data_IF_717985444329
#
_entry.id   IF_717985444329
#
_cell.length_a   1.000
_cell.length_b   1.000
_cell.length_c   1.000
_cell.angle_alpha   90.00
_cell.angle_beta   90.00
_cell.angle_gamma   90.00
#
_symmetry.space_group_name_H-M   'P 1'
#
loop_
_entity.id
_entity.type
_entity.pdbx_description
1 polymer ?
#
# COMPACT_ATOMS: atom_id res chain seq x y z
N UNK A 1 -19.41 8.21 5.85
CA UNK A 1 -18.64 8.94 6.62
C UNK A 1 -17.10 9.05 5.01
N UNK A 2 -17.26 10.34 5.03
CA UNK A 2 -16.42 10.51 3.34
C UNK A 2 -14.87 11.08 3.90
N UNK A 3 -13.79 10.68 3.46
CA UNK A 3 -12.47 11.15 3.69
C UNK A 3 -11.75 10.33 4.28
N UNK A 4 -10.79 10.52 5.05
CA UNK A 4 -9.38 9.75 5.59
C UNK A 4 -9.49 9.70 6.75
N UNK A 5 -9.30 8.30 7.09
CA UNK A 5 -9.47 7.59 8.66
C UNK A 5 -7.91 6.69 8.78
N UNK A 6 -7.37 6.99 10.15
CA UNK A 6 -6.00 6.57 10.42
C UNK A 6 -7.03 5.12 11.50
N UNK A 7 -6.59 3.74 10.70
CA UNK A 7 -7.07 2.81 11.48
C UNK A 7 -6.52 1.17 11.83
N UNK A 8 -6.84 0.45 12.56
CA UNK A 8 -6.12 -0.52 13.08
C UNK A 8 -6.71 -1.85 11.73
N UNK A 9 -5.95 -2.14 11.02
CA UNK A 9 -6.37 -3.19 9.85
C UNK A 9 -5.40 -4.75 10.83
N UNK A 10 -6.33 -5.48 11.41
CA UNK A 10 -5.72 -7.04 12.22
C UNK A 10 -4.19 -6.53 13.06
N UNK A 11 -4.38 -5.90 13.14
CA UNK A 11 -3.09 -5.25 14.16
C UNK A 11 -1.91 -4.41 13.61
N UNK A 12 -2.07 -3.74 11.69
CA UNK A 12 -1.19 -3.30 11.41
C UNK A 12 -1.75 -1.82 11.34
N UNK A 13 -1.05 -0.54 11.73
CA UNK A 13 -1.70 0.74 11.08
C UNK A 13 -1.89 0.84 9.83
N UNK A 14 -3.04 1.26 9.09
CA UNK A 14 -3.35 1.41 8.29
C UNK A 14 -4.01 2.61 7.75
N UNK A 15 -4.51 3.41 6.56
CA UNK A 15 -4.98 4.44 6.38
C UNK A 15 -6.29 3.85 5.22
N UNK A 16 -8.06 4.00 5.78
CA UNK A 16 -8.98 4.08 5.00
C UNK A 16 -8.99 5.19 3.74
N UNK A 17 -9.25 5.37 2.74
CA UNK A 17 -9.58 6.56 2.11
C UNK A 17 -10.96 6.09 1.83
N UNK A 18 -12.02 7.29 1.53
CA UNK A 18 -13.21 7.18 1.08
C UNK A 18 -13.67 8.10 0.49
N UNK A 19 -13.79 7.90 -1.06
CA UNK A 19 -14.55 9.05 -2.29
C UNK A 19 -16.18 9.53 -2.27
N UNK A 20 -16.38 10.74 -1.98
CA UNK A 20 -17.72 10.98 -1.95
C UNK A 20 -18.77 10.13 -2.48
N UNK A 21 -18.66 9.29 -3.47
CA UNK A 21 -19.62 8.49 -3.79
C UNK A 21 -19.51 7.44 -3.23
N UNK A 22 -19.26 6.87 -2.10
CA UNK A 22 -19.15 5.97 -1.61
C UNK A 22 -17.85 4.53 -2.14
N UNK A 23 -16.75 4.79 -2.94
CA UNK A 23 -15.84 4.22 -3.33
C UNK A 23 -14.87 4.54 -2.22
N UNK A 24 -14.06 3.12 -1.86
CA UNK A 24 -13.14 3.10 -0.88
C UNK A 24 -11.68 1.66 -0.94
N UNK A 25 -10.95 2.52 -0.35
CA UNK A 25 -9.75 1.37 -0.42
C UNK A 25 -9.16 1.63 1.31
N UNK A 26 -8.43 0.51 1.82
CA UNK A 26 -7.83 0.17 2.92
C UNK A 26 -6.12 0.39 2.55
N UNK A 27 -5.40 0.87 2.76
CA UNK A 27 -3.75 0.58 2.69
C UNK A 27 -3.25 0.75 3.74
N UNK A 28 -2.10 -0.25 3.88
CA UNK A 28 -1.08 -0.78 5.02
C UNK A 28 -0.23 0.16 5.14
N UNK A 29 0.29 0.94 6.48
CA UNK A 29 1.80 1.65 6.24
C UNK A 29 2.74 0.25 5.82
N UNK A 30 1.77 -0.80 6.52
CA UNK A 30 3.30 -1.94 6.29
C UNK A 30 3.14 -2.17 4.65
N UNK A 31 4.62 -1.95 4.02
CA UNK A 31 4.32 -2.15 2.63
C UNK A 31 3.64 -1.62 1.47
N UNK A 32 2.58 -0.18 2.09
CA UNK A 32 1.95 0.81 1.24
C UNK A 32 1.01 -0.63 0.74
N UNK A 33 1.21 -1.55 1.25
CA UNK A 33 0.05 -2.42 0.47
C UNK A 33 -1.27 -2.12 0.62
N UNK A 34 -1.90 -2.06 -0.62
CA UNK A 34 -3.54 -2.15 -0.69
C UNK A 34 -4.42 -3.81 -0.75
N UNK A 35 -4.80 -3.71 0.69
CA UNK A 35 -5.59 -4.44 1.10
C UNK A 35 -7.28 -4.85 1.17
N UNK A 36 -7.77 -3.67 0.58
CA UNK A 36 -9.40 -3.81 0.13
C UNK A 36 -9.44 -2.73 -0.86
N UNK A 37 -10.55 -3.05 -1.83
CA UNK A 37 -10.84 -1.62 -2.47
C UNK A 37 -12.52 -2.38 -2.78
N UNK A 38 -13.43 -1.71 -2.40
CA UNK A 38 -14.92 -1.32 -2.81
C UNK A 38 -14.91 -0.55 -3.60
N UNK A 39 -15.49 -0.22 -4.74
CA UNK A 39 -16.46 0.68 -5.79
C UNK A 39 -17.65 1.08 -5.37
N UNK A 40 -17.99 2.60 -5.31
CA UNK A 40 -19.09 2.78 -5.64
C UNK A 40 -20.43 2.25 -5.47
N UNK A 41 -21.36 1.34 -4.49
CA UNK A 41 -22.03 0.89 -4.21
C UNK A 41 -22.02 -0.62 -4.47
N UNK A 42 -20.79 -1.26 -4.76
CA UNK A 42 -20.43 -2.43 -4.71
C UNK A 42 -19.45 -3.43 -3.55
N UNK A 43 -19.07 -4.52 -3.72
CA UNK A 43 -18.31 -5.19 -2.88
C UNK A 43 -16.85 -5.70 -3.06
N UNK A 44 -16.47 -5.75 -2.28
CA UNK A 44 -15.30 -6.21 -2.28
C UNK A 44 -14.48 -6.83 -3.06
N UNK A 45 -13.77 -6.50 -4.26
CA UNK A 45 -12.57 -6.33 -5.27
C UNK A 45 -11.17 -7.36 -5.15
N UNK A 46 -10.51 -7.11 -3.79
CA UNK A 46 -9.47 -7.12 -3.71
C UNK A 46 -9.41 -8.63 -2.84
N UNK A 47 -9.03 -9.53 -3.28
CA UNK A 47 -8.45 -10.61 -2.20
C UNK A 47 -8.03 -10.40 -1.29
N UNK A 48 -8.03 -11.09 -0.10
CA UNK A 48 -6.98 -10.89 1.04
C UNK A 48 -7.45 -12.83 1.47
N UNK A 49 -6.25 -13.32 2.03
CA UNK A 49 -6.17 -14.63 2.64
C UNK A 49 -6.11 -14.49 3.81
N UNK A 50 -7.00 -15.03 4.36
CA UNK A 50 -7.75 -15.34 6.09
C UNK A 50 -6.07 -16.07 6.62
N UNK A 51 -5.19 -16.56 5.68
CA UNK A 51 -3.88 -17.02 6.55
C UNK A 51 -2.91 -15.96 6.30
N UNK A 52 -3.29 -14.85 5.88
CA UNK A 52 -2.23 -13.94 6.30
C UNK A 52 -1.66 -13.62 7.76
N UNK A 53 -0.29 -13.56 8.19
CA UNK A 53 -0.29 -12.96 9.33
C UNK A 53 -0.26 -11.84 9.97
N UNK A 54 -0.62 -10.90 9.14
CA UNK A 54 -0.21 -9.53 9.74
C UNK A 54 0.52 -8.81 10.66
N UNK A 55 1.96 -9.50 10.46
CA UNK A 55 2.95 -9.02 11.68
C UNK A 55 3.70 -8.72 10.33
N UNK A 56 4.46 -7.46 11.72
CA UNK A 56 5.84 -6.57 11.38
C UNK A 56 6.99 -7.57 10.61
N UNK A 57 7.15 -7.24 9.51
CA UNK A 57 8.08 -8.17 8.81
C UNK A 57 7.82 -8.99 8.11
N UNK A 58 6.21 -9.40 8.10
CA UNK A 58 5.97 -10.94 7.08
C UNK A 58 5.31 -10.26 6.12
N UNK A 59 5.30 -10.52 4.99
CA UNK A 59 4.29 -10.04 3.50
C UNK A 59 2.71 -10.40 3.83
N UNK A 60 1.96 -9.62 3.58
CA UNK A 60 0.83 -9.62 3.37
C UNK A 60 0.24 -10.52 2.04
N UNK A 61 -0.26 -11.36 2.55
CA UNK A 61 -0.82 -12.71 1.24
C UNK A 61 -2.41 -11.92 0.78
N UNK A 62 -1.93 -11.84 -0.45
CA UNK A 62 -3.11 -10.95 -1.25
C UNK A 62 -2.69 -9.34 -0.97
N UNK A 63 -3.89 -8.77 -1.75
CA UNK A 63 -3.90 -7.48 -1.91
C UNK A 63 -2.92 -7.20 -2.86
N UNK A 64 -2.36 -5.96 -2.98
CA UNK A 64 -1.67 -5.23 -4.01
C UNK A 64 -0.34 -4.75 -3.74
N UNK A 65 0.95 -5.86 -3.61
CA UNK A 65 2.15 -6.21 -2.93
C UNK A 65 3.62 -5.10 -4.28
N UNK A 66 3.87 -4.39 -2.95
CA UNK A 66 5.52 -3.69 -3.95
C UNK A 66 5.88 -4.40 -4.31
N UNK A 67 6.40 -4.94 -5.55
CA UNK A 67 7.80 -5.89 -5.76
C UNK A 67 8.79 -4.67 -6.45
N UNK A 68 9.60 -4.64 -5.42
CA UNK A 68 10.94 -3.95 -5.58
C UNK A 68 12.37 -4.24 -4.70
N UNK A 69 13.66 -4.25 -5.11
CA UNK A 69 13.77 -3.98 -6.48
C UNK A 69 13.62 -5.42 -7.49
N UNK A 70 13.35 -6.59 -6.99
CA UNK A 70 13.78 -7.67 -7.16
C UNK A 70 12.27 -8.20 -7.14
N UNK A 71 11.91 -8.70 -8.73
CA UNK A 71 10.89 -9.71 -8.49
C UNK A 71 11.43 -11.56 -8.31
N UNK A 72 10.45 -12.11 -7.95
CA UNK A 72 10.86 -13.52 -7.10
C UNK A 72 11.96 -13.66 -6.81
N UNK A 73 12.78 -14.70 -6.84
CA UNK A 73 14.04 -15.16 -6.57
C UNK A 73 15.29 -14.58 -7.48
N UNK A 74 14.82 -14.00 -8.44
CA UNK A 74 15.61 -13.28 -9.66
C UNK A 74 16.88 -12.39 -9.42
N UNK A 75 17.24 -12.53 -8.17
CA UNK A 75 18.61 -11.92 -7.96
C UNK A 75 19.41 -12.39 -6.37
N UNK A 76 19.96 -11.93 -5.56
CA UNK A 76 20.23 -11.94 -4.22
C UNK A 76 19.28 -11.65 -2.93
N UNK A 77 18.51 -10.54 -3.55
CA UNK A 77 17.63 -10.32 -2.33
C UNK A 77 16.73 -11.42 -1.98
N UNK A 78 15.99 -10.62 -1.14
CA UNK A 78 14.96 -11.33 -0.14
C UNK A 78 14.00 -11.41 -1.44
N UNK A 79 12.90 -12.62 -1.49
CA UNK A 79 11.60 -12.84 -2.20
C UNK A 79 10.76 -11.44 -2.41
N UNK A 80 10.78 -11.28 -3.67
CA UNK A 80 10.18 -9.82 -4.49
C UNK A 80 10.57 -8.67 -3.94
N UNK A 81 12.13 -8.48 -3.05
CA UNK A 81 12.40 -7.71 -3.06
C UNK A 81 12.72 -7.22 -1.06
N UNK A 82 12.54 -5.88 -1.26
CA UNK A 82 12.29 -5.20 -0.07
C UNK A 82 11.18 -4.20 0.84
N UNK A 83 10.58 -3.81 -0.48
CA UNK A 83 9.91 -2.45 0.01
C UNK A 83 8.37 -3.60 0.66
N UNK A 84 7.79 -4.30 0.27
CA UNK A 84 6.81 -4.81 0.93
C UNK A 84 6.56 -5.54 2.45
N UNK A 85 7.76 -5.37 2.85
CA UNK A 85 7.90 -5.42 4.24
C UNK A 85 8.36 -4.44 5.18
N UNK A 86 8.36 -3.32 4.86
CA UNK A 86 8.95 -2.43 5.39
C UNK A 86 7.84 -1.27 5.97
N UNK A 87 8.04 -0.59 6.43
CA UNK A 87 6.81 1.05 7.03
C UNK A 87 7.02 1.82 5.99
N UNK A 88 6.25 2.47 4.96
CA UNK A 88 6.26 3.19 4.19
C UNK A 88 5.82 5.12 5.28
N UNK A 89 6.29 5.83 4.86
CA UNK A 89 5.84 7.15 5.27
C UNK A 89 4.53 7.62 4.57
N UNK A 90 3.07 7.86 4.95
CA UNK A 90 2.50 8.79 4.71
C UNK A 90 2.81 10.23 3.90
N UNK A 91 2.61 10.63 3.12
CA UNK A 91 3.15 11.75 2.85
C UNK A 91 2.37 13.03 2.51
N UNK A 92 1.24 12.78 1.71
CA UNK A 92 -0.30 13.41 1.81
C UNK A 92 -1.08 12.01 1.73
N UNK A 93 -2.47 13.07 2.01
CA UNK A 93 -3.90 12.11 1.97
C UNK A 93 -4.40 13.53 1.73
N UNK A 94 -5.58 13.31 0.35
CA UNK A 94 -6.48 14.41 0.45
C UNK A 94 -7.70 13.70 -0.74
N UNK A 95 -9.33 14.33 -0.29
CA UNK A 95 -9.88 14.39 -0.88
C UNK A 95 -10.33 15.83 -2.14
N UNK A 96 -10.34 15.20 -3.00
CA UNK A 96 -10.48 16.70 -4.17
C UNK A 96 -10.91 16.29 -5.41
N UNK A 97 -12.20 17.10 -5.76
CA UNK A 97 -12.68 16.58 -7.47
C UNK A 97 -13.68 15.13 -7.07
N UNK A 98 -14.06 14.87 -5.83
CA UNK A 98 -14.83 13.78 -5.54
C UNK A 98 -14.67 12.32 -5.58
N UNK A 99 -12.49 12.61 -5.66
CA UNK A 99 -12.13 11.22 -5.59
C UNK A 99 -10.72 11.67 -4.49
N UNK A 100 -11.03 10.34 -3.99
CA UNK A 100 -9.98 9.99 -2.40
C UNK A 100 -8.74 9.71 -2.85
N UNK A 101 -7.63 10.11 -2.56
CA UNK A 101 -6.06 10.03 -2.54
C UNK A 101 -4.78 10.43 -1.11
N UNK A 102 -4.35 8.59 -1.25
CA UNK A 102 -2.92 8.52 -0.80
C UNK A 102 -1.72 8.89 -1.14
N UNK A 103 -0.68 9.37 -1.22
CA UNK A 103 0.40 9.66 -1.65
C UNK A 103 1.48 8.89 -0.29
N UNK A 104 1.95 7.53 -0.55
CA UNK A 104 2.94 7.01 0.55
C UNK A 104 4.50 7.28 -0.09
N UNK A 105 5.25 7.45 0.77
CA UNK A 105 7.01 7.53 0.81
C UNK A 105 7.82 6.27 1.24
N UNK A 106 9.09 5.71 0.61
CA UNK A 106 9.75 5.04 1.16
C UNK A 106 11.35 5.08 0.44
N UNK A 107 12.27 4.86 1.30
CA UNK A 107 13.77 5.92 1.04
C UNK A 107 14.66 5.00 1.64
N UNK A 108 15.58 4.62 1.14
CA UNK A 108 17.00 4.14 1.60
C UNK A 108 17.04 4.51 2.91
N UNK A 109 17.44 3.46 3.77
CA UNK A 109 18.19 3.93 5.05
C UNK A 109 19.60 3.04 5.39
N UNK A 110 20.44 2.98 6.12
CA UNK A 110 21.34 2.45 6.03
C UNK A 110 21.06 0.49 6.47
N UNK A 111 19.38 0.36 6.89
CA UNK A 111 19.32 -1.23 6.96
C UNK A 111 19.05 -1.76 5.71
N UNK A 112 18.57 -0.61 5.18
CA UNK A 112 18.47 -1.31 3.60
C UNK A 112 19.36 -1.02 2.79
N UNK A 113 21.08 -0.05 3.06
CA UNK A 113 21.79 -0.43 2.00
C UNK A 113 23.05 -1.11 2.52
N UNK A 114 22.52 -1.95 3.87
CA UNK A 114 23.24 -3.63 4.18
C UNK A 114 22.93 -4.64 3.19
N UNK A 115 21.63 -4.31 3.01
CA UNK A 115 20.88 -5.55 1.93
C UNK A 115 21.15 -5.12 0.57
N UNK A 116 20.74 -4.01 0.10
CA UNK A 116 20.73 -3.74 -1.44
C UNK A 116 21.42 -2.27 -1.22
N UNK A 117 22.94 -1.83 -1.63
CA UNK A 117 23.73 -0.94 -1.72
C UNK A 117 22.94 0.12 -2.69
N UNK A 118 22.31 0.32 -2.58
CA UNK A 118 21.93 1.28 -3.76
C UNK A 118 20.96 2.66 -3.28
N UNK A 119 21.28 3.92 -3.30
CA UNK A 119 20.21 4.80 -3.34
C UNK A 119 19.02 4.58 -4.04
N UNK A 120 17.76 5.37 -2.89
CA UNK A 120 16.33 4.45 -3.65
C UNK A 120 15.29 6.07 -3.19
N UNK A 121 14.10 6.60 -3.88
CA UNK A 121 13.50 6.66 -2.99
C UNK A 121 11.98 6.39 -4.04
N UNK A 122 10.94 5.78 -3.20
CA UNK A 122 9.95 4.96 -4.10
C UNK A 122 8.93 5.88 -3.36
N UNK A 123 7.65 5.98 -4.66
CA UNK A 123 6.64 7.09 -3.99
C UNK A 123 5.29 6.23 -4.36
N UNK A 124 4.19 5.50 -3.78
CA UNK A 124 3.46 5.10 -4.40
C UNK A 124 1.75 6.24 -3.94
N UNK A 125 0.99 6.34 -4.87
CA UNK A 125 -0.16 7.10 -5.20
C UNK A 125 -1.27 5.75 -5.11
N UNK A 126 -2.01 6.39 -4.08
CA UNK A 126 -3.64 5.28 -4.35
C UNK A 126 -5.00 6.50 -4.59
N UNK A 127 -5.61 5.93 -5.73
CA UNK A 127 -6.56 6.99 -5.78
C UNK A 127 -8.02 5.98 -6.07
N UNK A 128 -9.03 6.46 -5.34
CA UNK A 128 -10.49 5.85 -5.85
C UNK A 128 -11.37 6.62 -6.14
N UNK A 129 -12.41 6.50 -6.97
CA UNK A 129 -13.66 7.18 -7.38
C UNK A 129 -14.25 6.09 -8.01
N UNK A 130 -15.86 6.03 -7.58
CA UNK A 130 -16.27 5.50 -8.78
C UNK A 130 -16.11 3.73 -8.90
N UNK A 131 -16.05 3.28 -9.86
CA UNK A 131 -15.49 2.22 -10.14
C UNK A 131 -14.16 2.20 -10.48
N UNK A 132 -13.23 3.01 -9.79
CA UNK A 132 -11.64 3.37 -10.70
C UNK A 132 -11.38 3.13 -9.13
N UNK A 133 -9.87 2.19 -9.29
CA UNK A 133 -9.01 2.68 -8.34
C UNK A 133 -7.18 2.78 -9.14
N UNK A 134 -6.90 3.78 -9.21
CA UNK A 134 -5.54 3.81 -9.86
C UNK A 134 -4.62 4.02 -8.59
N UNK A 135 -3.43 3.49 -9.14
CA UNK A 135 -2.19 3.04 -8.69
C UNK A 135 -1.16 3.26 -9.48
N UNK A 136 -0.46 4.41 -9.09
CA UNK A 136 0.73 5.06 -9.65
C UNK A 136 1.98 4.64 -8.99
N UNK A 137 3.29 4.12 -9.42
CA UNK A 137 3.98 4.19 -8.99
C UNK A 137 5.94 5.09 -9.45
N UNK A 138 6.07 5.64 -8.40
CA UNK A 138 7.57 6.38 -9.02
C UNK A 138 8.59 5.91 -8.21
N UNK A 139 10.17 6.25 -9.19
CA UNK A 139 11.53 5.56 -8.53
C UNK A 139 12.17 6.80 -8.75
#
# INVERSE_FOLDING_TARGET
MNGLATIDFHGLPAIQIRAPDGACAIVTYHGAHIVSWIPAGGAEWIYLSEHSQFATAAPIRGGVPVVFPQFATYGPLPHHGILRTRVWRLVEGKVHNGRARVDFRSEDCDETRDVWPHGFGVELAVEVAGNHLEIAMQV
#
